data_IF_778628064404
#
_entry.id   IF_778628064404
#
_cell.length_a   1.000
_cell.length_b   1.000
_cell.length_c   1.000
_cell.angle_alpha   90.00
_cell.angle_beta   90.00
_cell.angle_gamma   90.00
#
_symmetry.space_group_name_H-M   'P 1'
#
loop_
_entity.id
_entity.type
_entity.pdbx_description
1 polymer ?
#
# COMPACT_ATOMS: atom_id res chain seq x y z
N UNK A 1 1.22 -24.34 9.74
CA UNK A 1 0.76 -23.34 11.05
C UNK A 1 1.78 -21.78 10.69
N UNK A 2 2.64 -21.70 10.93
CA UNK A 2 3.43 -20.30 10.35
C UNK A 2 3.15 -19.80 9.92
N UNK A 3 2.93 -19.76 8.38
CA UNK A 3 2.63 -19.31 7.51
C UNK A 3 1.10 -17.80 8.11
N UNK A 4 0.35 -19.32 8.32
CA UNK A 4 -1.50 -18.95 8.69
C UNK A 4 -1.15 -17.51 9.88
N UNK A 5 -0.37 -17.98 10.92
CA UNK A 5 0.29 -16.69 12.05
C UNK A 5 0.37 -15.64 11.59
N UNK A 6 1.82 -15.65 10.52
CA UNK A 6 2.42 -14.31 10.08
C UNK A 6 0.63 -13.66 9.29
N UNK A 7 0.11 -14.04 8.68
CA UNK A 7 -1.14 -13.65 7.52
C UNK A 7 -2.07 -13.03 8.33
N UNK A 8 -2.39 -14.03 9.97
CA UNK A 8 -3.15 -13.64 10.70
C UNK A 8 -2.83 -12.03 11.60
N UNK A 9 -1.31 -11.76 11.77
CA UNK A 9 -0.57 -10.82 12.59
C UNK A 9 -0.63 -9.64 11.30
N UNK A 10 -0.48 -10.40 10.01
CA UNK A 10 -0.38 -8.91 9.12
C UNK A 10 -1.90 -8.74 8.76
N UNK A 11 -3.17 -9.50 9.00
CA UNK A 11 -4.10 -8.78 9.34
C UNK A 11 -4.52 -7.66 10.41
N UNK A 12 -3.97 -8.16 11.49
CA UNK A 12 -4.13 -7.31 12.79
C UNK A 12 -3.65 -6.02 12.43
N UNK A 13 -2.28 -6.14 11.90
CA UNK A 13 -1.66 -5.02 11.44
C UNK A 13 -2.45 -3.63 10.18
N UNK A 14 -3.14 -4.18 9.71
CA UNK A 14 -4.27 -3.59 8.77
C UNK A 14 -5.46 -2.98 9.64
N UNK A 15 -5.49 -3.33 10.84
CA UNK A 15 -6.88 -2.43 12.30
C UNK A 15 -5.82 -1.95 12.52
N UNK A 16 -4.70 -2.03 12.71
CA UNK A 16 -3.80 -0.20 13.20
C UNK A 16 -3.30 0.52 12.01
N UNK A 17 -3.83 0.11 10.88
CA UNK A 17 -3.38 1.12 10.07
C UNK A 17 -4.91 2.47 10.09
N UNK A 18 -5.98 1.82 10.41
CA UNK A 18 -6.87 2.61 10.43
C UNK A 18 -7.29 3.69 11.89
N UNK A 19 -6.09 3.30 12.56
CA UNK A 19 -5.26 3.96 13.46
C UNK A 19 -5.26 5.81 13.05
N UNK A 20 -4.30 5.31 11.93
CA UNK A 20 -3.95 6.50 10.82
C UNK A 20 -4.57 7.47 10.52
N UNK A 21 -5.93 7.25 10.12
CA UNK A 21 -6.94 7.25 9.52
C UNK A 21 -8.11 8.39 10.52
N UNK A 22 -7.79 7.41 11.80
CA UNK A 22 -8.45 8.15 13.15
C UNK A 22 -7.85 9.57 13.55
N UNK A 23 -5.82 9.44 13.25
CA UNK A 23 -5.44 10.88 13.43
C UNK A 23 -5.58 11.73 12.76
N UNK A 24 -5.40 11.24 11.20
CA UNK A 24 -5.95 12.13 10.27
C UNK A 24 -7.35 13.33 10.07
N UNK A 25 -8.03 12.27 11.07
CA UNK A 25 -9.54 12.73 11.37
C UNK A 25 -9.18 13.58 12.57
N UNK A 26 -8.71 13.47 13.82
CA UNK A 26 -8.59 14.28 15.25
C UNK A 26 -7.67 15.26 14.54
N UNK A 27 -6.67 15.22 14.04
CA UNK A 27 -5.74 16.42 13.57
C UNK A 27 -6.89 17.20 12.09
N UNK A 28 -7.59 17.04 12.14
CA UNK A 28 -8.41 18.00 10.89
C UNK A 28 -7.68 18.00 9.74
N UNK A 29 -6.69 16.89 9.52
CA UNK A 29 -5.77 16.82 8.48
C UNK A 29 -6.50 16.48 7.08
N UNK A 30 -7.70 16.68 6.59
CA UNK A 30 -8.32 16.32 5.53
C UNK A 30 -7.13 16.33 3.95
N UNK A 31 -6.41 17.18 3.88
CA UNK A 31 -5.76 17.08 2.88
C UNK A 31 -4.92 15.78 2.62
N UNK A 32 -4.81 15.06 3.80
CA UNK A 32 -4.17 13.70 3.79
C UNK A 32 -5.45 12.39 3.48
N UNK A 33 -6.43 12.64 4.28
CA UNK A 33 -7.35 11.53 4.02
C UNK A 33 -8.07 11.88 2.30
N UNK A 34 -7.17 11.50 1.83
CA UNK A 34 -7.62 11.37 0.23
C UNK A 34 -8.56 10.41 -0.59
N UNK A 35 -9.20 10.62 -1.22
CA UNK A 35 -10.57 9.30 -1.72
C UNK A 35 -9.17 8.34 -2.14
N UNK A 36 -7.76 8.25 -2.34
CA UNK A 36 -7.13 7.09 -2.80
C UNK A 36 -6.51 6.33 -1.29
N UNK A 37 -6.51 7.10 -0.34
CA UNK A 37 -6.13 6.65 1.21
C UNK A 37 -7.73 5.92 1.34
N UNK A 38 -8.75 6.26 1.75
CA UNK A 38 -9.66 6.05 1.98
C UNK A 38 -10.43 4.57 0.92
N UNK A 39 -10.42 5.06 0.00
CA UNK A 39 -10.51 3.87 -0.97
C UNK A 39 -9.57 2.77 -0.67
N UNK A 40 -8.11 2.74 -1.00
CA UNK A 40 -7.52 1.32 0.06
C UNK A 40 -7.72 0.94 1.00
N UNK A 41 -7.55 1.78 1.88
CA UNK A 41 -7.33 1.25 3.86
C UNK A 41 -8.62 0.74 3.99
N UNK A 42 -9.60 1.02 3.08
CA UNK A 42 -11.18 -0.33 3.14
C UNK A 42 -11.11 -1.38 2.44
N UNK A 43 -11.08 -0.84 1.33
CA UNK A 43 -10.48 -2.78 0.48
C UNK A 43 -9.47 -3.48 0.44
N UNK A 44 -8.46 -2.78 0.95
CA UNK A 44 -7.40 -3.83 1.44
C UNK A 44 -7.45 -4.65 2.87
N UNK A 45 -8.41 -3.91 3.52
CA UNK A 45 -8.95 -4.47 5.04
C UNK A 45 -9.74 -5.73 4.55
N UNK A 46 -10.77 -5.52 3.56
CA UNK A 46 -11.82 -6.59 3.63
C UNK A 46 -10.93 -7.74 2.70
N UNK A 47 -10.22 -7.31 1.45
CA UNK A 47 -9.09 -8.08 0.94
C UNK A 47 -8.44 -9.20 1.54
N UNK A 48 -7.81 -8.41 2.76
CA UNK A 48 -6.82 -9.35 3.42
C UNK A 48 -7.81 -10.24 4.57
N UNK A 49 -8.91 -9.92 4.75
CA UNK A 49 -10.13 -10.77 5.58
C UNK A 49 -10.27 -11.96 4.88
N UNK A 50 -10.37 -11.21 3.62
CA UNK A 50 -11.10 -12.93 2.42
C UNK A 50 -9.24 -13.53 2.26
N UNK A 51 -8.53 -13.47 1.78
CA UNK A 51 -7.31 -14.02 2.14
C UNK A 51 -7.09 -14.70 3.17
N UNK A 52 -7.01 -14.43 4.33
CA UNK A 52 -6.79 -14.64 5.60
C UNK A 52 -7.29 -16.23 5.87
N UNK A 53 -9.00 -15.75 5.46
CA UNK A 53 -10.19 -16.94 6.21
C UNK A 53 -10.23 -18.04 4.69
N UNK A 54 -10.07 -17.64 3.22
CA UNK A 54 -10.24 -18.60 1.98
C UNK A 54 -8.81 -19.00 1.94
N UNK A 55 -7.76 -18.49 1.76
CA UNK A 55 -6.60 -18.62 1.64
C UNK A 55 -5.50 -18.25 2.17
N UNK A 56 -4.78 -18.76 3.24
CA UNK A 56 -3.77 -18.43 4.10
C UNK A 56 -2.60 -19.34 3.00
N UNK A 57 -2.25 -19.22 1.98
CA UNK A 57 -1.38 -19.78 1.19
C UNK A 57 0.17 -19.23 1.44
N UNK A 58 0.79 -19.85 0.51
CA UNK A 58 2.34 -18.91 0.11
C UNK A 58 2.28 -18.19 -0.63
N UNK A 59 1.87 -18.24 -0.93
CA UNK A 59 1.37 -17.65 -2.99
C UNK A 59 0.95 -15.73 -2.51
N UNK A 60 0.46 -15.59 -0.86
CA UNK A 60 -0.46 -14.52 -0.60
C UNK A 60 1.00 -13.99 0.36
N UNK A 61 1.52 -14.89 1.09
CA UNK A 61 2.61 -14.81 1.86
C UNK A 61 3.70 -13.38 1.73
N UNK A 62 4.09 -14.02 -0.06
CA UNK A 62 5.27 -12.90 -0.63
C UNK A 62 4.65 -11.71 -0.99
N UNK A 63 3.79 -11.15 -1.41
CA UNK A 63 2.89 -9.86 -1.22
C UNK A 63 2.76 -9.19 -0.23
N UNK A 64 2.36 -10.08 1.00
CA UNK A 64 2.19 -9.57 2.37
C UNK A 64 3.24 -9.14 3.30
N UNK A 65 4.52 -9.71 2.72
CA UNK A 65 5.98 -9.48 3.28
C UNK A 65 6.47 -8.84 2.37
N UNK A 66 6.84 -8.16 1.16
CA UNK A 66 7.14 -6.84 0.35
C UNK A 66 5.94 -5.69 1.19
N UNK A 67 5.27 -5.86 1.24
CA UNK A 67 4.32 -4.91 2.01
C UNK A 67 4.27 -4.20 3.57
N UNK A 68 4.75 -5.23 3.86
CA UNK A 68 5.36 -5.38 5.30
C UNK A 68 6.59 -4.25 5.47
N UNK A 69 7.73 -4.83 4.93
CA UNK A 69 8.79 -4.23 4.05
C UNK A 69 9.03 -3.01 4.14
N UNK A 70 7.74 -2.38 3.07
CA UNK A 70 7.88 -1.01 2.84
C UNK A 70 6.83 -0.20 3.86
N UNK A 71 5.79 -0.71 4.49
CA UNK A 71 5.36 0.13 5.42
C UNK A 71 6.58 -0.32 6.62
N UNK A 72 7.36 -0.72 6.63
CA UNK A 72 8.11 -0.29 8.25
C UNK A 72 9.09 0.66 7.92
N UNK A 73 9.47 1.10 6.28
CA UNK A 73 10.36 2.60 5.86
C UNK A 73 9.21 3.58 5.93
N UNK A 74 7.84 3.28 5.41
CA UNK A 74 7.31 4.05 5.34
C UNK A 74 6.68 4.53 6.86
N UNK A 75 6.41 4.55 8.16
CA UNK A 75 5.82 4.62 9.13
C UNK A 75 7.04 4.90 10.03
N UNK A 76 8.67 4.62 9.19
CA UNK A 76 9.62 4.71 10.08
C UNK A 76 10.05 6.58 9.96
N UNK A 77 9.99 6.62 8.23
CA UNK A 77 8.96 8.07 7.76
C UNK A 77 8.14 9.20 8.42
N UNK A 78 7.17 8.08 8.56
CA UNK A 78 5.78 9.05 9.41
C UNK A 78 6.58 9.77 11.02
N UNK A 79 7.31 8.69 11.44
CA UNK A 79 7.72 8.64 12.99
C UNK A 79 8.55 10.32 12.71
N UNK A 80 9.52 9.79 11.97
CA UNK A 80 10.45 10.76 11.61
C UNK A 80 9.83 12.49 11.18
N UNK A 81 8.74 12.14 10.63
CA UNK A 81 8.11 13.33 9.95
C UNK A 81 7.75 14.33 11.60
N UNK A 82 7.08 13.53 12.66
CA UNK A 82 6.22 14.15 13.68
C UNK A 82 7.44 14.67 14.68
N UNK A 83 8.42 14.63 14.59
CA UNK A 83 9.87 14.69 15.27
C UNK A 83 10.06 16.58 15.27
N UNK A 84 9.26 17.11 14.32
CA UNK A 84 9.11 18.50 14.02
C UNK A 84 10.18 19.41 13.32
N UNK A 85 10.05 20.55 12.62
CA UNK A 85 10.83 21.28 11.77
C UNK A 85 12.47 20.88 11.52
N UNK A 86 13.16 20.43 12.31
CA UNK A 86 14.33 20.44 12.44
C UNK A 86 14.78 19.31 11.60
N UNK A 87 13.42 17.87 12.05
CA UNK A 87 14.06 16.57 11.34
C UNK A 87 13.20 16.43 9.95
N UNK A 88 12.41 17.48 9.96
CA UNK A 88 11.42 17.21 8.46
C UNK A 88 12.37 18.25 7.24
N UNK A 89 13.33 18.60 7.58
CA UNK A 89 14.66 19.33 6.39
C UNK A 89 15.24 18.17 5.88
N UNK A 90 15.68 16.89 6.69
CA UNK A 90 16.30 16.28 6.21
C UNK A 90 15.59 14.46 5.51
N UNK A 91 14.12 15.02 5.41
CA UNK A 91 12.91 13.85 4.86
C UNK A 91 12.90 14.22 3.41
N UNK A 92 13.96 14.96 2.30
CA UNK A 92 13.65 15.07 1.18
C UNK A 92 13.23 13.34 0.43
N UNK A 93 13.81 12.84 0.81
CA UNK A 93 13.47 11.46 -0.13
C UNK A 93 12.22 10.89 0.14
N UNK A 94 11.09 11.84 0.53
CA UNK A 94 9.58 11.33 0.08
C UNK A 94 9.27 10.90 -1.12
N UNK A 95 10.07 11.29 -2.34
CA UNK A 95 9.90 11.05 -3.43
C UNK A 95 10.13 9.66 -3.62
N UNK A 96 11.51 9.15 -3.35
CA UNK A 96 11.96 8.04 -3.62
C UNK A 96 10.75 6.85 -2.23
N UNK A 97 10.57 7.33 -1.34
CA UNK A 97 9.99 6.54 -0.76
C UNK A 97 8.11 6.29 -1.45
N UNK A 98 7.90 7.22 -2.43
CA UNK A 98 6.47 6.99 -3.05
C UNK A 98 6.67 5.94 -4.73
N UNK A 99 8.07 6.19 -4.84
CA UNK A 99 8.47 5.57 -6.26
C UNK A 99 9.12 4.39 -5.77
N UNK A 100 9.05 3.97 -3.97
CA UNK A 100 9.16 2.68 -3.80
C UNK A 100 8.15 1.14 -3.40
N UNK A 101 7.12 2.31 -3.02
CA UNK A 101 5.41 1.86 -3.43
C UNK A 101 4.99 1.68 -4.46
N UNK A 102 5.34 2.37 -5.17
CA UNK A 102 4.94 2.34 -6.93
C UNK A 102 5.36 0.97 -7.74
N UNK A 103 7.18 0.54 -7.32
CA UNK A 103 7.74 -0.35 -7.52
C UNK A 103 7.26 -1.49 -6.66
N UNK A 104 6.49 -1.80 -5.67
CA UNK A 104 5.82 -2.78 -4.76
C UNK A 104 5.02 -3.01 -5.69
N UNK A 105 3.92 -2.16 -5.66
CA UNK A 105 2.87 -2.84 -6.28
C UNK A 105 2.54 -3.26 -8.05
N UNK A 106 3.88 -2.68 -8.33
CA UNK A 106 3.79 -3.32 -9.72
C UNK A 106 4.37 -4.62 -9.33
N UNK A 107 5.42 -5.01 -8.93
CA UNK A 107 5.89 -5.95 -8.30
C UNK A 107 4.56 -7.36 -8.41
N UNK A 108 3.95 -7.34 -7.16
CA UNK A 108 2.78 -7.62 -6.79
C UNK A 108 1.99 -7.89 -7.87
N UNK A 109 1.55 -6.53 -8.82
CA UNK A 109 0.57 -7.10 -10.20
C UNK A 109 0.97 -8.11 -11.18
N UNK A 110 2.54 -7.97 -11.17
CA UNK A 110 2.94 -9.05 -12.12
C UNK A 110 3.03 -10.68 -11.60
N UNK A 111 3.18 -10.39 -9.96
CA UNK A 111 3.41 -11.71 -9.23
C UNK A 111 1.67 -12.29 -9.32
N UNK A 112 0.96 -11.39 -8.73
CA UNK A 112 -0.84 -11.51 -8.72
C UNK A 112 -1.00 -12.41 -10.39
N UNK A 113 -0.67 -11.72 -11.57
CA UNK A 113 -1.07 -11.86 -13.32
C UNK A 113 -0.46 -13.43 -13.45
N UNK A 114 1.34 -13.29 -13.18
CA UNK A 114 1.73 -14.88 -13.40
C UNK A 114 0.82 -16.45 -12.35
N UNK A 115 0.25 -15.80 -11.27
CA UNK A 115 -0.71 -16.84 -10.46
C UNK A 115 -1.98 -17.16 -11.59
N UNK A 116 -2.29 -16.43 -12.62
CA UNK A 116 -3.84 -16.34 -12.73
C UNK A 116 -3.29 -17.01 -14.06
N UNK A 117 -2.31 -17.14 -14.80
CA UNK A 117 -2.21 -17.35 -16.41
C UNK A 117 -1.14 -18.53 -16.22
N UNK A 118 -0.68 -18.94 -15.11
CA UNK A 118 -0.51 -20.20 -14.84
C UNK A 118 -1.16 -21.42 -14.30
N UNK A 119 -2.72 -20.78 -14.33
CA UNK A 119 -3.80 -21.63 -13.97
C UNK A 119 -3.96 -22.80 -12.54
N UNK A 120 -2.69 -22.08 -11.87
CA UNK A 120 -2.90 -22.67 -10.27
C UNK A 120 -4.31 -22.62 -9.47
N UNK A 121 -4.41 -24.37 -9.12
CA UNK A 121 -5.78 -24.68 -8.14
C UNK A 121 -6.06 -24.32 -7.19
N UNK A 122 -5.12 -23.32 -6.92
CA UNK A 122 -5.72 -22.54 -5.60
C UNK A 122 -6.05 -21.17 -5.84
N UNK A 123 -7.89 -21.00 -5.50
CA UNK A 123 -8.30 -19.38 -5.50
C UNK A 123 -8.77 -18.90 -6.54
N UNK A 124 -9.30 -20.19 -7.39
CA UNK A 124 -10.00 -20.06 -8.41
C UNK A 124 -10.25 -18.86 -8.76
N UNK A 125 -11.40 -18.50 -8.02
CA UNK A 125 -12.26 -17.22 -7.59
C UNK A 125 -11.57 -16.16 -7.15
N UNK A 126 -10.70 -16.11 -5.98
CA UNK A 126 -10.14 -14.86 -5.23
C UNK A 126 -9.06 -14.14 -5.84
N UNK A 127 -8.02 -15.07 -6.46
CA UNK A 127 -7.01 -14.55 -7.21
C UNK A 127 -6.94 -13.70 -8.55
N UNK A 128 -8.08 -14.07 -9.43
CA UNK A 128 -8.49 -12.69 -10.50
C UNK A 128 -8.89 -11.98 -10.32
N UNK A 129 -9.98 -11.65 -9.43
CA UNK A 129 -10.98 -10.71 -8.81
C UNK A 129 -9.74 -9.71 -7.55
N UNK A 130 -8.62 -10.30 -7.20
CA UNK A 130 -7.43 -9.43 -6.65
C UNK A 130 -6.75 -8.59 -7.58
N UNK A 131 -6.24 -9.58 -8.64
CA UNK A 131 -5.56 -9.00 -9.64
C UNK A 131 -6.41 -8.05 -10.32
N UNK A 132 -7.69 -7.97 -10.80
CA UNK A 132 -8.58 -7.10 -11.33
C UNK A 132 -8.58 -5.77 -10.55
N UNK A 133 -8.59 -6.19 -9.05
CA UNK A 133 -8.61 -5.19 -8.20
C UNK A 133 -7.16 -4.08 -8.31
N UNK A 134 -5.85 -4.77 -8.59
CA UNK A 134 -4.62 -3.96 -8.50
C UNK A 134 -4.76 -3.26 -9.45
N UNK A 135 -5.52 -3.18 -11.25
CA UNK A 135 -5.91 -2.33 -11.87
C UNK A 135 -5.90 -0.65 -11.81
N UNK A 136 -6.99 -0.58 -11.04
CA UNK A 136 -7.28 0.79 -10.83
C UNK A 136 -6.65 1.17 -9.48
N UNK A 137 -6.11 0.31 -8.65
CA UNK A 137 -5.64 0.78 -7.77
C UNK A 137 -3.95 1.55 -8.55
N UNK A 138 -3.08 0.56 -9.24
CA UNK A 138 -2.41 1.37 -9.58
C UNK A 138 -2.21 2.69 -10.76
N UNK A 139 -3.05 2.73 -11.38
CA UNK A 139 -3.79 4.04 -12.05
C UNK A 139 -3.97 5.05 -11.20
N UNK A 140 -4.81 4.76 -10.26
CA UNK A 140 -4.59 5.73 -9.37
C UNK A 140 -3.67 6.83 -8.47
N UNK A 141 -2.64 5.69 -7.93
CA UNK A 141 -1.49 5.81 -7.43
C UNK A 141 -0.44 6.50 -8.55
N UNK A 142 -0.49 5.53 -9.45
CA UNK A 142 0.56 6.45 -10.59
C UNK A 142 -0.08 7.76 -11.03
N UNK A 143 -1.22 8.00 -11.26
CA UNK A 143 -1.52 9.33 -11.36
C UNK A 143 -1.68 10.50 -10.60
N UNK A 144 -1.44 10.18 -9.16
CA UNK A 144 -0.87 10.54 -7.36
C UNK A 144 0.39 11.00 -7.69
N UNK A 145 1.08 10.03 -8.09
CA UNK A 145 2.70 10.38 -8.68
C UNK A 145 3.20 11.57 -9.54
N UNK A 146 2.18 10.87 -10.86
CA UNK A 146 2.82 11.98 -11.87
C UNK A 146 2.48 13.26 -10.98
N UNK A 147 1.06 13.67 -10.96
CA UNK A 147 0.02 15.40 -10.45
C UNK A 147 1.44 15.94 -9.21
N UNK A 148 2.12 14.77 -8.39
CA UNK A 148 2.81 15.66 -7.37
C UNK A 148 4.28 15.88 -7.83
N UNK A 149 4.64 14.75 -8.14
CA UNK A 149 6.14 14.89 -8.55
C UNK A 149 6.68 15.06 -10.02
N UNK A 150 5.70 14.93 -10.93
CA UNK A 150 6.52 15.09 -12.28
C UNK A 150 5.89 16.63 -13.28
N UNK A 151 4.23 16.36 -13.04
CA UNK A 151 3.93 18.12 -13.28
C UNK A 151 4.16 18.83 -12.45
N UNK A 152 4.16 19.11 -11.16
CA UNK A 152 4.28 20.19 -10.28
C UNK A 152 5.67 20.38 -10.04
N UNK A 153 6.60 19.77 -10.38
CA UNK A 153 8.16 20.02 -11.02
C UNK A 153 8.89 20.23 -11.67
N UNK A 154 8.05 20.52 -13.06
CA UNK A 154 7.94 21.14 -13.77
C UNK A 154 7.38 22.60 -13.63
N UNK A 155 6.31 22.34 -13.26
CA UNK A 155 5.39 23.73 -12.60
C UNK A 155 6.84 24.73 -11.92
N UNK A 156 7.63 24.17 -11.00
CA UNK A 156 8.43 24.82 -10.44
C UNK A 156 9.62 24.69 -11.08
N UNK A 157 10.14 24.70 -12.00
CA UNK A 157 10.96 24.55 -12.09
C UNK A 157 10.45 25.73 -13.73
N UNK A 158 9.46 26.28 -14.19
CA UNK A 158 9.02 27.30 -15.00
C UNK A 158 8.88 28.47 -14.58
N UNK A 159 8.79 28.43 -13.23
CA UNK A 159 8.77 29.75 -12.28
C UNK A 159 10.49 30.05 -11.81
#
# INVERSE_FOLDING_TARGET
MQIAAAMWWFYISKILEFVDTAFFILRHKWNQLSFLHVYHHSTMFLFCWTYVKWLPTGSTFFPSMINSFVHVIMYSYYALSVLGPRVQRFLWWKRYLTGLQLVQFTIIFFWASQLVFRGCEYGKWLTPIGAAYMVPFLFMFGRFYAQKYCVSAVVKKAK
#
